data_IF_990976073222
#
_entry.id   IF_990976073222
#
_cell.length_a   1.000
_cell.length_b   1.000
_cell.length_c   1.000
_cell.angle_alpha   90.00
_cell.angle_beta   90.00
_cell.angle_gamma   90.00
#
_symmetry.space_group_name_H-M   'P 1'
#
loop_
_entity.id
_entity.type
_entity.pdbx_description
1 polymer ?
#
# COMPACT_ATOMS: atom_id res chain seq x y z
N UNK A 1 22.00 -23.69 5.05
CA UNK A 1 20.69 -24.38 5.59
C UNK A 1 19.86 -22.91 6.41
N UNK A 2 18.75 -23.21 6.07
CA UNK A 2 17.71 -21.87 6.99
C UNK A 2 18.12 -22.22 8.28
N UNK A 3 18.20 -20.86 9.25
CA UNK A 3 18.27 -21.08 10.31
C UNK A 3 17.00 -20.79 10.90
N UNK A 4 17.10 -21.25 12.45
CA UNK A 4 15.82 -21.23 13.02
C UNK A 4 15.03 -20.36 13.29
N UNK A 5 15.04 -18.59 12.75
CA UNK A 5 13.88 -17.75 12.73
C UNK A 5 12.98 -18.06 11.70
N UNK A 6 13.78 -18.17 10.36
CA UNK A 6 13.12 -18.46 9.23
C UNK A 6 12.50 -19.68 9.26
N UNK A 7 13.20 -20.88 9.73
CA UNK A 7 11.66 -22.17 10.14
C UNK A 7 10.65 -22.28 11.14
N UNK A 8 10.82 -21.25 11.87
CA UNK A 8 9.43 -20.88 13.04
C UNK A 8 9.00 -19.50 12.11
N UNK A 9 9.44 -19.16 11.37
CA UNK A 9 8.29 -17.93 10.54
C UNK A 9 7.41 -18.77 9.57
N UNK A 10 8.30 -19.18 8.95
CA UNK A 10 7.58 -20.57 7.69
C UNK A 10 6.51 -21.28 8.54
N UNK A 11 7.35 -22.21 9.96
CA UNK A 11 5.77 -22.82 10.22
C UNK A 11 4.61 -22.31 10.75
N UNK A 12 4.94 -20.81 11.33
CA UNK A 12 3.82 -20.07 11.82
C UNK A 12 2.90 -19.51 9.85
N UNK A 13 3.47 -19.31 8.67
CA UNK A 13 3.04 -19.26 7.77
C UNK A 13 2.02 -20.45 7.76
N UNK A 14 2.78 -21.33 7.54
CA UNK A 14 2.01 -23.06 7.13
C UNK A 14 0.77 -23.29 8.42
N UNK A 15 1.13 -22.89 9.12
CA UNK A 15 -0.43 -22.90 10.19
C UNK A 15 -1.54 -21.96 10.16
N UNK A 16 -1.20 -20.65 9.65
CA UNK A 16 -2.22 -19.76 9.07
C UNK A 16 -3.10 -20.06 8.13
N UNK A 17 -2.02 -20.84 7.04
CA UNK A 17 -2.72 -21.17 6.05
C UNK A 17 -3.89 -22.94 6.41
N UNK A 18 -3.04 -23.66 6.91
CA UNK A 18 -3.86 -24.63 7.80
C UNK A 18 -5.43 -24.57 8.51
N UNK A 19 -5.44 -23.24 9.32
CA UNK A 19 -6.31 -22.74 10.02
C UNK A 19 -7.29 -22.19 9.18
N UNK A 20 -6.91 -21.60 8.00
CA UNK A 20 -7.00 -20.89 7.18
C UNK A 20 -7.90 -19.67 7.86
N UNK A 21 -6.57 -18.92 8.37
CA UNK A 21 -6.96 -17.52 8.76
C UNK A 21 -5.70 -16.59 7.86
N UNK A 22 -5.03 -17.52 7.07
CA UNK A 22 -3.92 -16.25 6.14
C UNK A 22 -4.57 -15.36 5.92
N UNK A 23 -5.87 -15.69 5.13
CA UNK A 23 -6.45 -13.78 4.73
C UNK A 23 -6.07 -12.82 5.56
N UNK A 24 -6.27 -13.13 7.04
CA UNK A 24 -5.95 -11.84 8.13
C UNK A 24 -4.54 -11.70 8.69
N UNK A 25 -3.87 -13.07 8.71
CA UNK A 25 -2.81 -13.20 9.46
C UNK A 25 -1.79 -13.06 8.53
N UNK A 26 -1.55 -13.19 7.53
CA UNK A 26 -0.35 -13.19 6.14
C UNK A 26 -0.45 -11.38 5.62
N UNK A 27 0.53 -10.57 6.02
CA UNK A 27 0.45 -9.50 5.64
C UNK A 27 -0.03 -9.64 4.08
N UNK A 28 0.33 -10.45 3.11
CA UNK A 28 0.59 -10.39 2.24
C UNK A 28 -1.39 -10.41 1.16
N UNK A 29 -1.96 -11.45 1.73
CA UNK A 29 -3.39 -12.08 1.75
C UNK A 29 -3.92 -10.35 2.60
N UNK A 30 -3.82 -10.13 3.64
CA UNK A 30 -4.59 -8.92 3.80
C UNK A 30 -4.69 -7.55 3.06
N UNK A 31 -3.37 -7.51 2.56
CA UNK A 31 -3.31 -6.46 1.48
C UNK A 31 -4.35 -6.54 0.00
N UNK A 32 -3.57 -8.07 -0.23
CA UNK A 32 -4.40 -8.58 -1.67
C UNK A 32 -6.06 -8.50 -1.54
N UNK A 33 -6.47 -8.91 -0.35
CA UNK A 33 -8.00 -9.52 -0.35
C UNK A 33 -9.07 -8.39 -0.24
N UNK A 34 -8.30 -6.82 0.29
CA UNK A 34 -8.58 -5.34 0.38
C UNK A 34 -9.84 -5.53 -0.51
N UNK A 35 -11.09 -4.94 -0.01
CA UNK A 35 -12.05 -4.51 -1.31
C UNK A 35 -11.73 -3.07 -1.48
N UNK A 36 -12.18 -2.97 -2.78
CA UNK A 36 -11.86 -1.93 -3.45
C UNK A 36 -12.66 -0.48 -2.91
N UNK A 37 -14.30 -0.42 -2.36
CA UNK A 37 -14.45 -0.02 -1.64
C UNK A 37 -13.94 0.12 0.24
N UNK A 38 -13.22 -0.47 0.74
CA UNK A 38 -12.93 -0.27 2.05
C UNK A 38 -11.56 1.08 1.47
N UNK A 39 -10.69 0.52 0.24
CA UNK A 39 -9.47 1.58 -0.07
C UNK A 39 -10.12 2.34 -0.54
N UNK A 40 -10.90 3.10 -1.30
CA UNK A 40 -12.29 3.95 -1.54
C UNK A 40 -12.16 4.97 -0.73
N UNK A 41 -12.72 4.17 0.67
CA UNK A 41 -13.25 5.23 1.99
C UNK A 41 -11.86 5.39 2.68
N UNK A 42 -10.84 4.60 2.41
CA UNK A 42 -9.34 5.30 2.84
C UNK A 42 -8.82 6.13 2.40
N UNK A 43 -8.93 6.16 0.71
CA UNK A 43 -8.67 7.36 0.40
C UNK A 43 -9.34 8.65 0.44
N UNK A 44 -10.79 8.76 0.69
CA UNK A 44 -11.74 9.51 0.82
C UNK A 44 -11.36 10.44 2.40
N UNK A 45 -11.02 9.44 3.52
CA UNK A 45 -10.78 9.71 4.79
C UNK A 45 -9.34 10.89 4.50
N UNK A 46 -8.44 10.19 4.00
CA UNK A 46 -7.05 10.83 3.64
C UNK A 46 -6.88 12.08 3.23
N UNK A 47 -8.23 12.10 1.84
CA UNK A 47 -7.86 13.39 1.36
C UNK A 47 -8.57 14.53 1.85
N UNK A 48 -9.91 13.87 2.69
CA UNK A 48 -9.98 15.08 3.96
C UNK A 48 -9.53 15.51 4.89
N UNK A 49 -8.40 14.67 5.40
CA UNK A 49 -7.50 14.76 7.09
C UNK A 49 -6.52 16.06 6.04
N UNK A 50 -6.11 15.79 4.61
CA UNK A 50 -4.87 16.59 4.50
C UNK A 50 -5.41 17.91 3.43
N UNK A 51 -6.76 17.62 2.76
CA UNK A 51 -7.12 18.65 2.43
C UNK A 51 -7.05 18.52 0.68
N UNK A 52 -6.15 18.09 0.01
CA UNK A 52 -5.80 17.81 -0.90
C UNK A 52 -5.63 16.35 -1.50
N UNK A 53 -5.68 16.59 -3.25
CA UNK A 53 -5.58 14.96 -3.54
C UNK A 53 -6.81 14.51 -4.68
N UNK A 54 -6.84 13.32 -5.81
CA UNK A 54 -7.59 13.35 -6.25
C UNK A 54 -7.65 11.36 -5.94
N UNK A 55 -8.92 11.04 -6.22
CA UNK A 55 -8.65 9.32 -6.18
C UNK A 55 -9.31 8.80 -7.10
N UNK A 56 -8.18 7.95 -7.61
CA UNK A 56 -7.84 7.27 -8.84
C UNK A 56 -8.16 5.57 -8.73
N UNK A 57 -9.10 5.05 -9.68
CA UNK A 57 -8.90 3.64 -9.52
C UNK A 57 -7.70 3.31 -10.64
N UNK A 58 -6.27 3.20 -9.85
CA UNK A 58 -5.24 1.90 -10.52
C UNK A 58 -5.03 0.15 -9.95
N UNK A 59 -3.98 -0.16 -11.23
CA UNK A 59 -4.20 -1.69 -10.76
C UNK A 59 -2.20 -1.57 -9.90
N UNK A 60 -2.75 -2.70 -8.88
CA UNK A 60 -1.47 -2.68 -8.33
C UNK A 60 -0.61 -4.49 -8.55
N UNK A 61 0.59 -4.27 -8.94
CA UNK A 61 1.54 -5.41 -9.84
C UNK A 61 1.87 -5.82 -8.46
N UNK A 62 1.20 -7.38 -8.45
CA UNK A 62 2.09 -8.22 -7.04
C UNK A 62 2.86 -8.69 -7.46
N UNK A 63 4.54 -8.66 -6.62
CA UNK A 63 5.94 -9.54 -6.97
C UNK A 63 6.47 -8.74 -8.15
N UNK A 64 7.22 -7.65 -8.69
CA UNK A 64 7.94 -7.25 -9.54
C UNK A 64 8.46 -8.83 -10.53
N UNK A 65 8.45 -9.90 -10.15
CA UNK A 65 9.05 -10.68 -11.10
C UNK A 65 8.50 -12.17 -10.50
N UNK A 66 7.64 -12.58 -9.58
CA UNK A 66 7.23 -13.40 -9.60
C UNK A 66 6.03 -13.49 -10.42
N UNK A 67 5.02 -12.95 -10.86
CA UNK A 67 3.69 -13.19 -10.97
C UNK A 67 3.57 -12.39 -12.28
N UNK A 68 4.27 -12.37 -13.74
CA UNK A 68 4.48 -11.84 -15.13
C UNK A 68 2.68 -11.93 -15.44
N UNK A 69 2.42 -11.02 -15.41
CA UNK A 69 0.93 -10.38 -16.42
C UNK A 69 -0.42 -10.52 -15.36
N UNK A 70 -0.23 -10.77 -13.31
CA UNK A 70 -1.61 -10.64 -12.99
C UNK A 70 -1.38 -8.98 -12.30
N UNK A 71 -2.44 -8.45 -12.23
CA UNK A 71 -2.49 -7.28 -11.81
C UNK A 71 -3.90 -7.37 -10.18
N UNK A 72 -3.63 -6.64 -9.58
CA UNK A 72 -5.05 -6.50 -8.69
C UNK A 72 -5.54 -4.96 -8.53
N UNK A 73 -6.63 -5.45 -9.29
CA UNK A 73 -7.62 -3.51 -8.63
C UNK A 73 -7.15 -2.98 -7.71
N UNK A 74 -6.69 -1.86 -7.10
CA UNK A 74 -6.62 -0.78 -6.24
C UNK A 74 -7.64 0.40 -6.63
N UNK A 75 -7.12 1.35 -5.49
CA UNK A 75 -7.74 2.65 -5.30
C UNK A 75 -6.43 3.37 -5.21
N UNK A 76 -6.28 4.58 -5.80
CA UNK A 76 -4.88 5.62 -4.75
C UNK A 76 -5.25 6.75 -4.82
N UNK A 77 -4.22 7.81 -4.48
CA UNK A 77 -4.56 9.06 -4.37
C UNK A 77 -3.23 9.54 -5.11
N UNK A 78 -3.66 11.04 -6.01
CA UNK A 78 -3.23 11.44 -6.76
C UNK A 78 -2.93 13.03 -6.65
N UNK A 79 -1.62 13.32 -6.49
CA UNK A 79 -1.32 14.84 -6.48
C UNK A 79 -0.44 15.14 -7.80
N UNK A 80 -0.87 16.68 -8.54
CA UNK A 80 0.02 16.68 -9.60
C UNK A 80 1.22 17.68 -9.20
N UNK A 81 2.26 17.10 -9.99
CA UNK A 81 3.78 17.37 -9.62
C UNK A 81 4.60 15.81 -9.27
N UNK A 82 5.89 15.87 -9.29
CA UNK A 82 6.96 14.94 -9.04
C UNK A 82 7.09 15.39 -7.05
N UNK A 83 6.83 14.65 -7.15
CA UNK A 83 6.89 15.26 -5.16
C UNK A 83 7.99 13.62 -4.76
N UNK A 84 8.48 13.01 -5.61
CA UNK A 84 8.92 11.79 -4.63
C UNK A 84 10.31 12.10 -4.20
N UNK A 85 10.77 13.09 -4.14
CA UNK A 85 12.29 13.20 -3.65
C UNK A 85 11.88 13.97 -1.86
N UNK A 86 10.48 14.41 -1.91
CA UNK A 86 10.34 15.03 -0.52
C UNK A 86 9.75 13.73 -0.28
N UNK A 87 8.71 13.12 -0.45
CA UNK A 87 7.96 11.84 -0.37
C UNK A 87 9.18 10.68 0.37
N UNK A 88 10.77 10.31 -0.01
CA UNK A 88 11.47 9.87 0.29
C UNK A 88 12.32 10.66 1.62
N UNK A 89 12.07 11.68 1.25
CA UNK A 89 13.29 12.20 2.58
C UNK A 89 11.59 12.30 4.05
N UNK A 90 10.58 11.84 4.34
CA UNK A 90 9.83 11.80 5.05
C UNK A 90 10.25 10.98 5.84
N UNK A 91 9.51 10.92 7.16
CA UNK A 91 10.05 9.59 8.18
C UNK A 91 8.88 9.37 8.91
N UNK A 92 8.48 7.63 8.64
CA UNK A 92 8.99 6.96 7.75
C UNK A 92 8.93 7.36 6.08
N UNK A 93 10.15 7.10 5.29
CA UNK A 93 10.23 7.60 3.84
C UNK A 93 9.12 6.47 3.37
N UNK A 94 8.30 7.65 2.21
CA UNK A 94 6.82 7.30 1.22
C UNK A 94 7.57 6.94 0.08
N UNK A 95 7.26 5.70 -0.05
CA UNK A 95 7.58 5.33 -1.69
C UNK A 95 6.51 5.29 -2.26
N UNK A 96 6.10 6.50 -3.39
CA UNK A 96 5.13 6.60 -4.76
C UNK A 96 5.70 6.21 -5.46
N UNK A 97 4.85 6.01 -6.76
CA UNK A 97 5.34 6.12 -8.38
C UNK A 97 4.77 7.43 -9.19
N UNK A 98 5.36 7.88 -9.80
CA UNK A 98 4.83 8.84 -11.02
C UNK A 98 4.77 8.71 -11.93
N UNK A 99 3.64 8.84 -12.77
CA UNK A 99 3.33 9.03 -14.09
C UNK A 99 3.13 10.43 -14.78
N UNK A 100 3.08 10.90 -15.90
CA UNK A 100 2.88 11.94 -16.43
C UNK A 100 2.74 13.46 -15.72
N UNK A 101 3.82 13.42 -14.90
CA UNK A 101 3.94 14.25 -13.80
C UNK A 101 3.02 14.21 -12.78
N UNK A 102 2.36 13.53 -12.55
CA UNK A 102 1.81 13.08 -10.84
C UNK A 102 2.35 11.83 -10.48
N UNK A 103 2.36 12.40 -9.38
CA UNK A 103 2.20 11.64 -7.99
C UNK A 103 1.07 10.62 -7.59
N UNK A 104 1.41 9.26 -6.93
CA UNK A 104 0.40 8.37 -7.15
C UNK A 104 0.88 7.97 -5.84
N UNK A 105 -0.14 7.77 -4.82
CA UNK A 105 0.10 6.61 -4.04
C UNK A 105 -0.78 5.83 -4.06
N UNK A 106 -0.72 4.18 -4.20
CA UNK A 106 -1.43 3.07 -3.93
C UNK A 106 -1.58 2.60 -2.87
N UNK A 107 -3.25 2.72 -1.74
CA UNK A 107 -3.45 2.62 -0.79
C UNK A 107 -3.64 0.72 -0.46
N UNK A 108 -3.40 0.14 -2.10
CA UNK A 108 -3.18 -1.25 -1.88
C UNK A 108 -1.62 -2.04 -0.65
N UNK A 109 -0.95 -1.21 -1.03
CA UNK A 109 0.07 -1.31 -0.20
C UNK A 109 0.67 -0.41 0.92
N UNK A 110 -0.26 -0.06 1.55
CA UNK A 110 -0.07 0.73 2.63
C UNK A 110 -1.27 0.10 4.04
N UNK A 111 -0.78 -0.11 5.35
CA UNK A 111 -1.16 -0.64 6.13
C UNK A 111 -2.14 0.42 6.74
N UNK A 112 -3.32 0.25 6.69
CA UNK A 112 -4.75 1.43 7.63
C UNK A 112 -3.40 1.84 8.73
N UNK A 113 -2.65 1.65 9.33
CA UNK A 113 -2.08 2.21 10.34
C UNK A 113 -1.62 3.81 10.36
N UNK A 114 -0.94 3.79 8.95
CA UNK A 114 -0.19 4.48 8.00
C UNK A 114 -0.89 5.45 7.47
N UNK A 115 -2.18 5.58 7.81
CA UNK A 115 -2.71 6.27 6.65
C UNK A 115 -2.63 7.63 7.22
N UNK A 116 -2.42 7.93 8.74
CA UNK A 116 -2.23 9.49 8.73
C UNK A 116 -0.69 9.43 8.49
N UNK A 117 0.22 8.91 8.44
CA UNK A 117 1.68 9.19 8.05
C UNK A 117 1.47 9.79 6.40
N UNK A 118 0.14 9.22 5.71
CA UNK A 118 0.43 9.72 4.39
C UNK A 118 -0.42 11.13 4.51
N UNK A 119 -1.12 11.18 5.09
CA UNK A 119 -2.18 12.38 5.07
C UNK A 119 -1.29 13.74 5.52
N UNK A 120 -0.41 13.17 6.48
CA UNK A 120 0.10 14.29 6.96
C UNK A 120 1.96 14.84 6.01
N UNK A 121 2.39 13.61 5.28
CA UNK A 121 3.60 14.22 4.50
C UNK A 121 2.36 14.61 3.14
N UNK A 122 1.61 14.66 3.05
CA UNK A 122 0.30 15.68 1.86
C UNK A 122 0.84 16.79 2.35
N UNK A 123 -0.23 16.85 3.17
CA UNK A 123 0.31 18.61 3.95
C UNK A 123 1.23 19.50 3.93
N UNK A 124 2.11 18.76 3.48
CA UNK A 124 3.72 19.05 3.38
C UNK A 124 4.28 19.38 2.11
N UNK A 125 3.15 19.45 0.76
CA UNK A 125 3.33 19.59 -0.48
C UNK A 125 2.47 21.00 -0.89
N UNK A 126 2.98 21.54 -1.01
CA UNK A 126 2.71 23.06 -1.16
C UNK A 126 2.05 23.00 -3.00
#
# INVERSE_FOLDING_TARGET
RPGGLVLASLHNTMMAYLARTAQSEIPFWRMASLSIDALGKRAEAIIQSCGQGRIINCDSLPGAGSAPGISIKSVGITLDGDHLRMLRNCNPAIIARVKDNTTIIDLRTIDPSDDALVAEAFKKIL
#
